data_IF_211012434843
#
_entry.id   IF_211012434843
#
_cell.length_a   1.000
_cell.length_b   1.000
_cell.length_c   1.000
_cell.angle_alpha   90.00
_cell.angle_beta   90.00
_cell.angle_gamma   90.00
#
_symmetry.space_group_name_H-M   'P 1'
#
loop_
_entity.id
_entity.type
_entity.pdbx_description
1 polymer ?
#
# COMPACT_ATOMS: atom_id res chain seq x y z
N UNK A 1 -12.97 8.26 22.86
CA UNK A 1 -12.32 7.73 20.99
C UNK A 1 -11.17 8.57 20.70
N UNK A 2 -10.63 6.90 20.03
CA UNK A 2 -9.06 7.70 19.65
C UNK A 2 -9.10 7.41 18.23
N UNK A 3 -8.54 8.31 17.29
CA UNK A 3 -7.89 8.75 16.21
C UNK A 3 -6.81 8.57 16.32
N UNK A 4 -6.59 7.26 15.31
CA UNK A 4 -5.29 6.79 15.31
C UNK A 4 -4.41 6.70 13.78
N UNK A 5 -3.64 7.63 13.53
CA UNK A 5 -2.88 7.50 12.26
C UNK A 5 -1.74 6.85 12.23
N UNK A 6 -1.63 6.23 10.84
CA UNK A 6 -0.62 5.13 10.78
C UNK A 6 0.56 5.99 9.49
N UNK A 7 1.54 5.92 9.58
CA UNK A 7 2.86 6.31 8.71
C UNK A 7 2.09 5.59 7.01
N UNK A 8 2.49 5.77 6.21
CA UNK A 8 2.78 5.68 4.64
C UNK A 8 4.19 5.02 4.32
N UNK A 9 4.19 3.73 3.58
CA UNK A 9 4.91 2.89 3.02
C UNK A 9 5.87 3.50 1.95
N UNK A 10 6.63 2.85 1.20
CA UNK A 10 7.24 3.38 -0.51
C UNK A 10 7.05 2.28 -1.43
N UNK A 11 5.43 2.98 -1.60
CA UNK A 11 4.75 1.61 -2.46
C UNK A 11 5.24 1.41 -4.17
N UNK A 12 6.35 2.76 -4.35
CA UNK A 12 7.38 2.63 -5.72
C UNK A 12 7.98 1.19 -5.17
N UNK A 13 8.50 0.76 -4.58
CA UNK A 13 9.15 -0.28 -4.22
C UNK A 13 8.44 -1.37 -4.53
N UNK A 14 7.14 -1.75 -4.55
CA UNK A 14 6.07 -2.41 -4.95
C UNK A 14 6.62 -2.62 -6.68
N UNK A 15 6.44 -1.55 -7.52
CA UNK A 15 6.79 -1.61 -8.83
C UNK A 15 7.76 -2.23 -8.78
N UNK A 16 9.02 -2.05 -8.06
CA UNK A 16 10.14 -2.90 -8.30
C UNK A 16 10.42 -4.07 -8.67
N UNK A 17 9.19 -4.75 -7.74
CA UNK A 17 9.18 -6.05 -7.10
C UNK A 17 8.36 -6.99 -8.11
N UNK A 18 7.29 -5.91 -8.30
CA UNK A 18 6.20 -6.80 -9.82
C UNK A 18 7.01 -6.23 -11.36
N UNK A 19 7.85 -5.95 -11.53
CA UNK A 19 8.38 -5.25 -13.00
C UNK A 19 8.73 -6.45 -13.47
N UNK A 20 8.25 -6.76 -14.61
CA UNK A 20 8.67 -8.32 -15.40
C UNK A 20 8.57 -9.39 -14.55
N UNK A 21 7.82 -9.72 -13.89
CA UNK A 21 7.99 -10.67 -12.96
C UNK A 21 6.81 -11.37 -13.27
N UNK A 22 7.14 -13.34 -13.33
CA UNK A 22 6.28 -13.96 -13.97
C UNK A 22 5.20 -14.21 -13.36
N UNK A 23 5.74 -13.86 -11.56
CA UNK A 23 4.44 -13.73 -10.66
C UNK A 23 3.09 -13.14 -11.19
N UNK A 24 3.13 -12.35 -11.55
CA UNK A 24 2.46 -10.80 -12.27
C UNK A 24 2.00 -11.51 -13.48
N UNK A 25 0.44 -11.27 -13.08
CA UNK A 25 -0.26 -12.16 -14.51
C UNK A 25 -1.43 -11.37 -14.84
N UNK A 26 -1.91 -11.11 -16.21
CA UNK A 26 -3.08 -10.18 -16.48
C UNK A 26 -4.22 -11.26 -16.07
N UNK A 27 -5.60 -10.49 -16.48
CA UNK A 27 -6.61 -11.36 -16.37
C UNK A 27 -6.46 -12.05 -17.20
N UNK A 28 -7.39 -13.27 -16.95
CA UNK A 28 -7.56 -14.30 -18.48
C UNK A 28 -8.36 -13.50 -19.87
N UNK A 29 -7.39 -13.83 -20.45
CA UNK A 29 -8.25 -12.97 -21.89
C UNK A 29 -7.94 -12.08 -22.31
N UNK A 30 -7.17 -11.11 -21.33
CA UNK A 30 -6.76 -9.54 -21.84
C UNK A 30 -5.12 -9.69 -21.32
N UNK A 31 -4.60 -8.16 -21.81
CA UNK A 31 -3.64 -7.72 -21.89
C UNK A 31 -3.64 -6.77 -20.68
N UNK A 32 -4.13 -6.50 -20.03
CA UNK A 32 -4.70 -5.65 -18.88
C UNK A 32 -3.93 -5.79 -17.67
N UNK A 33 -3.16 -4.65 -17.26
CA UNK A 33 -2.42 -4.95 -16.51
C UNK A 33 -2.67 -3.50 -15.17
N UNK A 34 -3.75 -4.50 -14.25
CA UNK A 34 -4.25 -3.52 -13.78
C UNK A 34 -3.72 -2.00 -13.13
N UNK A 35 -1.94 -2.84 -12.53
CA UNK A 35 -1.05 -1.67 -11.95
C UNK A 35 -0.92 -0.49 -12.72
N UNK A 36 -0.62 -0.27 -13.92
CA UNK A 36 -0.66 0.52 -15.09
C UNK A 36 -1.45 1.58 -15.03
N UNK A 37 -3.08 1.19 -14.74
CA UNK A 37 -3.65 2.49 -14.53
C UNK A 37 -4.01 2.37 -12.68
N UNK A 38 -3.83 2.05 -11.81
CA UNK A 38 -3.88 2.09 -10.89
C UNK A 38 -2.90 2.80 -9.91
N UNK A 39 -1.21 3.01 -10.59
CA UNK A 39 -0.06 3.54 -10.18
C UNK A 39 0.24 4.11 -11.53
N UNK A 40 -0.32 5.54 -12.14
CA UNK A 40 0.81 5.40 -13.49
C UNK A 40 2.33 6.84 -13.12
N UNK A 41 2.20 7.29 -11.46
CA UNK A 41 2.93 7.71 -11.23
C UNK A 41 4.69 6.33 -11.07
N UNK A 42 4.05 5.11 -11.14
CA UNK A 42 5.22 4.28 -10.82
C UNK A 42 6.16 3.95 -12.58
N UNK A 43 5.51 4.46 -13.55
CA UNK A 43 6.12 4.26 -15.06
C UNK A 43 7.36 5.16 -14.88
N UNK A 44 7.84 5.79 -14.02
CA UNK A 44 8.91 6.86 -14.66
C UNK A 44 10.04 6.88 -13.27
N UNK A 45 11.03 6.56 -13.92
CA UNK A 45 11.66 7.22 -12.81
C UNK A 45 11.83 8.57 -12.09
N UNK A 46 11.86 9.34 -12.96
CA UNK A 46 11.28 11.10 -12.28
C UNK A 46 10.10 10.91 -10.87
N UNK A 47 8.93 10.49 -11.78
CA UNK A 47 7.69 10.14 -10.68
C UNK A 47 8.13 9.30 -9.70
N UNK A 48 8.92 7.79 -9.76
CA UNK A 48 8.78 7.08 -8.67
C UNK A 48 10.08 7.89 -7.50
N UNK A 49 11.04 8.61 -7.75
CA UNK A 49 11.95 9.51 -7.49
C UNK A 49 10.80 10.56 -6.50
N UNK A 50 9.69 11.28 -6.80
CA UNK A 50 8.90 11.93 -6.35
C UNK A 50 7.91 11.26 -5.35
N UNK A 51 7.55 10.19 -5.34
CA UNK A 51 6.83 9.28 -5.18
C UNK A 51 7.55 8.78 -3.41
N UNK A 52 8.55 8.58 -3.57
CA UNK A 52 9.38 8.32 -2.66
C UNK A 52 9.94 9.37 -1.55
N UNK A 53 9.86 10.52 -2.29
CA UNK A 53 10.49 11.94 -1.52
C UNK A 53 8.95 12.39 -1.19
N UNK A 54 7.45 12.12 -1.63
CA UNK A 54 6.59 12.31 -1.05
C UNK A 54 6.02 11.62 0.19
N UNK A 55 6.85 10.27 0.64
CA UNK A 55 5.96 9.29 1.11
C UNK A 55 6.56 9.48 2.89
N UNK A 56 8.20 10.45 2.97
CA UNK A 56 8.65 11.15 4.09
C UNK A 56 7.97 12.34 4.60
N UNK A 57 7.77 13.17 3.44
CA UNK A 57 7.16 14.25 3.33
C UNK A 57 5.89 14.21 4.40
N UNK A 58 4.98 13.52 3.73
CA UNK A 58 3.69 13.17 4.51
C UNK A 58 3.44 12.07 6.04
N UNK A 59 4.55 11.69 6.09
CA UNK A 59 5.05 10.79 7.32
C UNK A 59 5.70 12.20 8.39
N UNK A 60 6.22 13.02 8.11
CA UNK A 60 6.58 14.25 9.00
C UNK A 60 4.95 14.98 8.54
N UNK A 61 4.61 15.26 8.05
CA UNK A 61 2.97 16.08 8.22
C UNK A 61 2.46 15.10 9.00
N UNK A 62 2.27 13.90 9.10
CA UNK A 62 0.85 13.16 9.80
C UNK A 62 1.43 13.32 11.57
N UNK A 63 2.79 13.10 11.56
CA UNK A 63 3.53 13.10 12.54
C UNK A 63 3.45 14.56 13.64
N UNK A 64 3.67 16.11 12.90
CA UNK A 64 3.27 16.84 13.09
C UNK A 64 1.89 17.46 13.46
N UNK A 65 0.89 16.91 12.38
CA UNK A 65 -0.49 17.08 13.38
C UNK A 65 -0.96 16.20 14.50
N UNK A 66 -0.42 15.05 14.30
CA UNK A 66 -0.78 14.06 16.28
C UNK A 66 0.36 14.90 17.15
N UNK A 67 1.55 15.72 16.77
CA UNK A 67 2.18 16.35 18.30
C UNK A 67 0.98 17.26 18.42
N UNK A 68 0.31 17.98 17.16
CA UNK A 68 -0.19 19.25 17.46
C UNK A 68 -1.42 18.94 18.75
N UNK A 69 -2.62 17.67 18.12
CA UNK A 69 -3.27 17.07 18.72
C UNK A 69 -3.20 16.77 20.31
N UNK A 70 -2.00 15.83 20.33
CA UNK A 70 -1.63 15.31 21.78
C UNK A 70 -1.42 16.47 22.27
N UNK A 71 -0.54 17.48 21.77
CA UNK A 71 -0.10 18.49 23.22
C UNK A 71 -1.50 19.27 23.76
N UNK A 72 -2.50 19.25 23.10
CA UNK A 72 -4.00 19.81 23.18
C UNK A 72 -4.66 18.95 24.71
N UNK A 73 -4.36 17.76 25.07
CA UNK A 73 -5.24 17.17 25.49
C UNK A 73 -6.60 17.09 26.55
N UNK A 74 -7.20 16.84 25.11
CA UNK A 74 -8.62 16.99 24.59
C UNK A 74 -9.14 15.67 25.58
N UNK A 75 -10.27 16.18 26.38
CA UNK A 75 -11.13 14.88 27.30
C UNK A 75 -11.82 13.94 26.66
N UNK A 76 -12.36 14.28 25.26
CA UNK A 76 -13.53 13.66 24.12
C UNK A 76 -12.73 12.74 23.62
N UNK A 77 -11.15 12.51 23.41
CA UNK A 77 -11.04 12.25 22.22
C UNK A 77 -9.35 11.78 22.50
N UNK A 78 -8.31 10.63 22.31
CA UNK A 78 -6.82 10.52 21.85
C UNK A 78 -6.54 10.93 20.83
N UNK A 79 -5.66 11.09 20.50
CA UNK A 79 -4.90 10.71 19.38
C UNK A 79 -3.53 9.93 19.41
N UNK A 80 -3.46 8.85 18.93
CA UNK A 80 -2.07 8.28 18.63
C UNK A 80 -1.51 8.33 16.75
N UNK A 81 -0.30 8.09 16.75
CA UNK A 81 0.53 8.02 15.60
C UNK A 81 1.29 6.67 15.56
N UNK A 82 1.21 5.98 14.55
CA UNK A 82 2.14 4.62 14.50
C UNK A 82 3.33 5.07 12.97
N UNK A 83 4.50 5.18 13.17
CA UNK A 83 5.78 4.72 11.93
C UNK A 83 5.42 3.57 11.72
N UNK A 84 5.21 2.98 10.09
CA UNK A 84 5.31 2.61 9.37
C UNK A 84 6.44 1.77 8.35
N UNK A 85 7.64 1.92 9.29
CA UNK A 85 9.15 1.58 8.37
C UNK A 85 9.07 -0.11 7.83
N UNK A 86 8.32 -0.02 6.79
CA UNK A 86 8.24 -1.11 6.07
C UNK A 86 9.67 -1.47 5.25
N UNK A 87 10.25 -2.49 5.01
CA UNK A 87 11.03 -2.93 3.87
C UNK A 87 10.32 -4.04 3.43
N UNK A 88 9.66 -3.03 2.41
CA UNK A 88 8.90 -3.86 1.52
C UNK A 88 9.52 -5.09 0.26
N UNK A 89 10.78 -4.45 0.08
CA UNK A 89 11.99 -5.80 -0.43
C UNK A 89 11.84 -6.63 0.16
N UNK A 90 11.97 -6.64 1.96
CA UNK A 90 12.61 -7.86 2.50
C UNK A 90 11.11 -8.96 2.55
N UNK A 91 9.87 -8.96 1.86
CA UNK A 91 8.97 -9.57 1.58
C UNK A 91 9.46 -10.31 0.17
N UNK A 92 8.50 -11.59 0.36
CA UNK A 92 8.19 -12.42 -0.69
C UNK A 92 7.11 -11.93 -1.38
N UNK A 93 7.52 -11.92 -3.40
CA UNK A 93 6.61 -11.35 -4.19
C UNK A 93 5.22 -11.94 -4.18
N UNK A 94 5.23 -13.22 -3.37
CA UNK A 94 3.83 -13.92 -3.52
C UNK A 94 2.52 -13.19 -2.07
N UNK A 95 3.55 -12.27 -1.59
CA UNK A 95 3.12 -11.39 -0.09
C UNK A 95 2.39 -9.99 -1.10
N UNK A 96 2.23 -9.95 -2.41
CA UNK A 96 2.19 -8.53 -3.33
C UNK A 96 0.87 -9.58 -4.42
N UNK A 97 -0.30 -9.05 -4.71
CA UNK A 97 -1.55 -9.86 -5.41
C UNK A 97 -0.69 -9.55 -6.70
N UNK A 98 -1.39 -11.23 -7.40
CA UNK A 98 -0.66 -11.27 -8.63
C UNK A 98 -1.06 -10.58 -9.61
N UNK A 99 -2.62 -9.89 -9.32
CA UNK A 99 -3.32 -9.07 -10.36
C UNK A 99 -3.21 -7.88 -10.50
N UNK A 100 -3.71 -7.43 -9.02
CA UNK A 100 -3.36 -5.62 -8.93
C UNK A 100 -2.02 -5.42 -8.96
N UNK A 101 -1.34 -6.32 -8.22
CA UNK A 101 0.42 -5.89 -8.55
C UNK A 101 0.95 -4.59 -7.64
N UNK A 102 0.14 -4.02 -6.99
CA UNK A 102 0.45 -3.25 -5.81
C UNK A 102 -0.51 -3.35 -4.37
N UNK A 103 -1.49 -4.32 -3.85
CA UNK A 103 -1.71 -4.13 -2.70
C UNK A 103 -1.04 -5.84 -2.44
N UNK A 104 -1.09 -5.54 -0.87
CA UNK A 104 -0.24 -7.05 -0.48
C UNK A 104 -1.95 -7.72 -0.21
N UNK A 105 -1.31 -8.90 -0.52
CA UNK A 105 -2.41 -10.52 -0.17
C UNK A 105 -2.63 -10.43 1.03
N UNK A 106 -3.91 -10.28 1.58
CA UNK A 106 -4.48 -10.54 2.64
C UNK A 106 -3.81 -10.24 4.31
N UNK A 107 -2.84 -8.76 4.08
CA UNK A 107 -2.22 -8.29 5.16
C UNK A 107 -3.46 -7.51 5.77
N UNK A 108 -4.34 -6.76 5.29
CA UNK A 108 -5.71 -6.11 5.46
C UNK A 108 -6.75 -6.61 5.67
N UNK A 109 -6.90 -7.78 5.50
CA UNK A 109 -8.48 -8.71 6.12
C UNK A 109 -8.58 -9.06 7.31
N UNK A 110 -8.70 -8.29 7.94
CA UNK A 110 -9.17 -8.23 9.47
C UNK A 110 -10.94 -8.45 9.05
N UNK A 111 -11.30 -9.61 9.57
CA UNK A 111 -12.52 -9.94 10.05
C UNK A 111 -13.69 -9.30 9.37
N UNK A 112 -14.55 -9.40 8.44
CA UNK A 112 -16.07 -9.95 8.34
C UNK A 112 -16.28 -10.38 6.73
N UNK A 113 -17.14 -11.39 7.20
CA UNK A 113 -18.05 -11.88 5.66
C UNK A 113 -17.05 -12.91 4.69
N UNK A 114 -17.60 -14.34 4.96
CA UNK A 114 -17.31 -15.13 4.04
C UNK A 114 -18.37 -15.35 2.60
N UNK A 115 -18.04 -14.12 2.28
CA UNK A 115 -18.56 -14.50 0.56
C UNK A 115 -17.02 -14.15 -0.07
N UNK A 116 -16.97 -15.88 -0.53
CA UNK A 116 -15.50 -16.15 -1.38
C UNK A 116 -16.21 -14.80 -2.71
N UNK A 117 -15.07 -13.79 -2.84
CA UNK A 117 -15.11 -13.31 -3.95
C UNK A 117 -13.99 -14.51 -4.66
N UNK A 118 -14.19 -14.37 -6.23
CA UNK A 118 -13.51 -15.03 -6.96
C UNK A 118 -12.24 -15.37 -6.80
N UNK A 119 -11.51 -16.87 -6.52
CA UNK A 119 -10.33 -16.82 -6.22
C UNK A 119 -9.31 -16.23 -6.72
N UNK A 120 -8.24 -15.41 -6.32
CA UNK A 120 -7.09 -14.68 -7.49
C UNK A 120 -6.94 -15.54 -8.47
N UNK A 121 -6.85 -17.13 -8.66
CA UNK A 121 -6.54 -18.15 -9.43
C UNK A 121 -7.64 -18.21 -9.92
N UNK A 122 -8.90 -18.29 -9.92
CA UNK A 122 -10.05 -18.33 -11.03
C UNK A 122 -10.08 -16.77 -12.24
N UNK A 123 -9.66 -15.91 -11.76
CA UNK A 123 -9.10 -14.53 -12.74
C UNK A 123 -7.78 -14.83 -13.56
N UNK A 124 -7.12 -15.68 -13.32
CA UNK A 124 -5.75 -15.67 -13.61
C UNK A 124 -5.43 -17.16 -14.78
N UNK A 125 -4.86 -17.03 -15.82
CA UNK A 125 -4.29 -17.61 -16.61
C UNK A 125 -2.78 -17.67 -17.10
#
# INVERSE_FOLDING_TARGET
MIFYAVGLIHVEEIYQLTLNSSYCKPFQNNAFVVHDYECPCAHSIANQTSMAANVEFYNQALKSVYLTYAAQNFPTFGVAYQPLPVNIMSFPIQAISNIEQIFFNRLFSSSTDGTRMASENDMVR
#
